data_IF_197737626103
#
_entry.id   IF_197737626103
#
_cell.length_a   1.000
_cell.length_b   1.000
_cell.length_c   1.000
_cell.angle_alpha   90.00
_cell.angle_beta   90.00
_cell.angle_gamma   90.00
#
_symmetry.space_group_name_H-M   'P 1'
#
loop_
_entity.id
_entity.type
_entity.pdbx_description
1 polymer ?
#
# COMPACT_ATOMS: atom_id res chain seq x y z
N UNK A 1 -6.77 8.60 -14.65
CA UNK A 1 -5.43 7.65 -14.42
C UNK A 1 -5.03 7.75 -13.24
N UNK A 2 -4.52 8.95 -13.16
CA UNK A 2 -3.83 9.20 -11.85
C UNK A 2 -4.80 9.12 -10.36
N UNK A 3 -6.17 9.85 -10.47
CA UNK A 3 -7.40 9.75 -9.59
C UNK A 3 -7.91 8.10 -9.25
N UNK A 4 -7.64 7.08 -10.05
CA UNK A 4 -8.32 6.01 -10.19
C UNK A 4 -6.81 4.98 -9.36
N UNK A 5 -5.84 5.55 -9.44
CA UNK A 5 -4.57 4.93 -9.22
C UNK A 5 -4.50 5.14 -7.04
N UNK A 6 -4.53 6.52 -7.12
CA UNK A 6 -4.93 6.72 -5.87
C UNK A 6 -5.69 6.37 -4.78
N UNK A 7 -7.07 6.08 -5.38
CA UNK A 7 -8.04 5.59 -5.17
C UNK A 7 -8.07 4.42 -4.87
N UNK A 8 -7.47 3.36 -5.55
CA UNK A 8 -7.14 2.13 -5.64
C UNK A 8 -5.83 1.94 -4.60
N UNK A 9 -5.04 2.61 -4.50
CA UNK A 9 -4.36 2.59 -3.52
C UNK A 9 -4.80 2.78 -1.59
N UNK A 10 -5.61 3.85 -2.01
CA UNK A 10 -6.26 3.98 -1.10
C UNK A 10 -7.11 2.86 -0.12
N UNK A 11 -8.10 2.20 -0.93
CA UNK A 11 -8.70 0.68 -0.99
C UNK A 11 -7.53 0.05 -0.43
N UNK A 12 -6.42 -0.09 -1.14
CA UNK A 12 -5.43 -1.30 -0.64
C UNK A 12 -4.84 -0.89 1.11
N UNK A 13 -4.67 0.11 1.04
CA UNK A 13 -4.20 0.55 2.35
C UNK A 13 -5.58 0.64 3.92
N UNK A 14 -6.11 0.54 3.31
CA UNK A 14 -7.70 0.36 4.33
C UNK A 14 -8.07 -1.06 4.20
N UNK A 15 -8.02 -1.89 3.49
CA UNK A 15 -8.08 -3.27 3.55
C UNK A 15 -7.40 -4.06 4.40
N UNK A 16 -6.25 -3.42 4.00
CA UNK A 16 -4.78 -3.82 5.14
C UNK A 16 -4.53 -3.19 6.56
N UNK A 17 -4.95 -2.23 6.80
CA UNK A 17 -5.41 -1.38 8.37
C UNK A 17 -6.22 -2.21 8.71
N UNK A 18 -7.82 -2.27 8.08
CA UNK A 18 -8.91 -3.49 8.42
C UNK A 18 -8.29 -4.76 9.01
N UNK A 19 -7.91 -5.29 8.25
CA UNK A 19 -7.30 -6.72 8.50
C UNK A 19 -6.02 -6.44 10.02
N UNK A 20 -5.69 -5.79 10.03
CA UNK A 20 -4.28 -5.57 10.93
C UNK A 20 -5.01 -5.01 12.32
N UNK A 21 -6.24 -4.13 12.63
CA UNK A 21 -6.69 -3.32 13.76
C UNK A 21 -8.19 -3.87 13.52
N UNK A 22 -8.90 -4.18 13.06
CA UNK A 22 -10.44 -4.54 12.95
C UNK A 22 -11.05 -3.28 12.00
N UNK A 23 -12.11 -3.71 11.96
CA UNK A 23 -12.76 -2.67 10.94
C UNK A 23 -13.67 -1.69 12.12
N UNK A 24 -13.66 -0.44 12.03
CA UNK A 24 -14.89 -0.06 12.90
C UNK A 24 -15.06 1.39 11.70
N UNK A 25 -16.01 2.13 11.69
CA UNK A 25 -16.74 2.64 11.05
C UNK A 25 -17.09 3.99 11.31
N UNK A 26 -15.28 4.47 11.14
CA UNK A 26 -15.53 5.55 11.28
C UNK A 26 -14.42 5.91 10.28
N UNK A 27 -14.14 7.77 10.36
CA UNK A 27 -13.60 8.54 9.47
C UNK A 27 -11.27 7.83 9.87
N UNK A 28 -10.97 7.31 8.67
CA UNK A 28 -9.90 6.88 8.15
C UNK A 28 -8.95 7.21 7.90
N UNK A 29 -7.91 7.84 8.40
CA UNK A 29 -6.95 8.81 7.94
C UNK A 29 -5.65 8.40 7.36
N UNK A 30 -4.76 8.64 6.13
CA UNK A 30 -4.54 7.93 6.21
C UNK A 30 -2.78 9.09 5.29
N UNK A 31 -1.62 8.70 5.79
CA UNK A 31 -0.45 9.78 5.67
C UNK A 31 0.50 9.72 4.08
N UNK A 32 0.16 10.29 3.53
CA UNK A 32 1.30 10.26 2.09
C UNK A 32 2.52 11.46 2.35
N UNK A 33 3.95 10.78 2.21
CA UNK A 33 4.72 11.63 1.76
C UNK A 33 4.47 12.37 0.65
N UNK A 34 4.82 13.57 -0.22
CA UNK A 34 4.36 14.38 -1.58
C UNK A 34 4.87 13.39 -2.35
N UNK A 35 6.52 12.37 -2.21
CA UNK A 35 6.97 12.22 -3.41
C UNK A 35 5.91 10.39 -3.71
N UNK A 36 5.73 10.20 -2.51
CA UNK A 36 4.84 9.04 -2.53
C UNK A 36 3.31 9.47 -3.90
N UNK A 37 2.92 10.78 -3.40
CA UNK A 37 1.47 10.78 -4.08
C UNK A 37 2.13 11.15 -5.20
N UNK A 38 3.57 11.57 -5.96
CA UNK A 38 4.15 12.23 -7.04
C UNK A 38 3.84 11.22 -7.78
N UNK A 39 4.46 9.99 -7.24
CA UNK A 39 4.53 8.67 -8.23
C UNK A 39 2.87 8.04 -8.60
N UNK A 40 2.36 8.38 -7.79
CA UNK A 40 0.73 7.89 -7.74
C UNK A 40 0.29 8.59 -8.79
N UNK A 41 0.46 9.92 -8.90
CA UNK A 41 -0.16 10.97 -9.75
C UNK A 41 -0.05 10.86 -11.32
N UNK A 42 1.54 10.74 -11.01
CA UNK A 42 2.31 11.08 -12.02
C UNK A 42 2.75 12.81 -12.47
N UNK A 43 2.70 13.55 -11.01
CA UNK A 43 2.52 14.71 -11.04
C UNK A 43 4.96 14.73 -10.72
N UNK A 44 4.76 16.33 -10.41
CA UNK A 44 5.86 16.91 -9.70
C UNK A 44 5.96 18.13 -8.75
N UNK A 45 4.65 17.65 -8.01
CA UNK A 45 4.58 18.97 -6.49
C UNK A 45 5.72 19.21 -6.09
N UNK A 46 6.55 19.95 -5.46
CA UNK A 46 7.63 20.06 -4.11
C UNK A 46 7.02 20.48 -3.08
N UNK A 47 5.87 20.59 -2.91
CA UNK A 47 5.25 21.40 -1.71
C UNK A 47 3.78 21.14 -1.45
N UNK A 48 4.16 20.53 -0.42
CA UNK A 48 2.61 20.36 0.44
C UNK A 48 1.41 20.74 0.18
N UNK A 49 1.35 21.88 0.41
CA UNK A 49 0.03 22.56 0.12
C UNK A 49 -0.11 22.76 -1.18
N UNK A 50 0.78 22.81 -2.16
CA UNK A 50 0.24 22.40 -3.80
C UNK A 50 -0.26 21.52 -4.15
N UNK A 51 -0.09 20.40 -3.79
CA UNK A 51 -0.30 18.87 -3.96
C UNK A 51 -1.67 18.61 -2.89
N UNK A 52 -2.05 19.18 -1.72
CA UNK A 52 -3.27 19.72 -1.38
C UNK A 52 -4.34 19.83 -2.66
N UNK A 53 -4.00 21.21 -3.37
CA UNK A 53 -4.70 21.91 -3.66
C UNK A 53 -5.32 21.16 -5.15
N UNK A 54 -4.01 20.45 -5.58
CA UNK A 54 -4.29 19.26 -6.82
C UNK A 54 -5.45 18.36 -6.88
N UNK A 55 -4.99 18.06 -5.10
CA UNK A 55 -6.05 16.80 -4.82
C UNK A 55 -7.02 17.09 -4.55
N UNK A 56 -7.56 18.23 -4.44
CA UNK A 56 -8.93 19.10 -3.85
C UNK A 56 -9.36 18.95 -5.60
N UNK A 57 -8.61 19.88 -6.61
CA UNK A 57 -8.59 19.54 -7.85
C UNK A 57 -9.36 18.39 -8.52
N UNK A 58 -8.33 17.38 -8.27
CA UNK A 58 -8.70 16.26 -9.21
C UNK A 58 -9.95 15.48 -8.67
N UNK A 59 -10.18 15.50 -7.38
CA UNK A 59 -11.68 15.05 -6.39
C UNK A 59 -12.88 15.88 -6.61
N UNK A 60 -12.52 17.36 -6.60
CA UNK A 60 -14.11 18.49 -6.85
C UNK A 60 -14.94 17.27 -8.24
N UNK A 61 -14.79 16.64 -8.58
CA UNK A 61 -15.49 16.37 -10.23
C UNK A 61 -14.94 14.93 -10.01
N UNK A 62 -17.07 14.16 -9.69
CA UNK A 62 -17.32 13.11 -9.87
C UNK A 62 -17.19 12.48 -8.46
N UNK A 63 -17.72 11.11 -8.30
CA UNK A 63 -18.05 10.65 -6.95
C UNK A 63 -16.91 9.90 -6.79
N UNK A 64 -16.85 9.85 -5.84
CA UNK A 64 -15.61 8.52 -5.10
C UNK A 64 -16.33 7.59 -4.80
N UNK A 65 -15.64 6.10 -4.70
CA UNK A 65 -16.48 4.91 -3.80
C UNK A 65 -16.21 4.95 -2.57
N UNK A 66 -15.45 6.11 -1.85
CA UNK A 66 -15.06 6.35 -0.71
C UNK A 66 -15.35 7.41 -0.25
N UNK A 67 -16.69 8.24 -0.73
CA UNK A 67 -17.37 9.17 -0.77
C UNK A 67 -16.52 10.52 -0.88
N UNK A 68 -16.77 11.51 0.46
CA UNK A 68 -16.03 13.24 0.05
C UNK A 68 -14.69 12.74 0.89
N UNK A 69 -13.81 12.49 0.08
CA UNK A 69 -12.38 13.15 0.69
C UNK A 69 -12.05 14.18 1.11
N UNK A 70 -11.22 14.27 2.38
CA UNK A 70 -10.67 15.56 2.85
C UNK A 70 -9.36 15.52 2.46
N UNK A 71 -8.63 16.47 2.84
CA UNK A 71 -6.87 16.78 1.96
C UNK A 71 -6.73 17.74 2.74
N UNK A 72 -5.56 17.44 3.80
CA UNK A 72 -4.61 18.77 4.34
C UNK A 72 -2.95 18.24 4.63
N UNK A 73 -2.56 19.39 5.15
CA UNK A 73 -0.99 19.23 5.57
C UNK A 73 -1.29 18.84 6.83
N UNK A 74 -0.18 17.81 7.39
CA UNK A 74 -0.20 16.83 8.65
C UNK A 74 1.33 17.11 8.83
N UNK A 75 1.91 17.47 9.55
CA UNK A 75 3.27 17.53 9.75
C UNK A 75 4.22 17.12 8.51
N UNK A 76 4.49 18.03 7.69
CA UNK A 76 5.08 17.95 6.25
C UNK A 76 4.71 16.85 5.38
N UNK A 77 3.48 16.12 5.92
CA UNK A 77 2.87 14.78 5.34
C UNK A 77 1.75 15.30 4.54
N UNK A 78 1.30 14.64 3.47
CA UNK A 78 -0.32 14.91 3.32
C UNK A 78 -1.34 13.82 3.92
N UNK A 79 -2.78 14.51 4.48
CA UNK A 79 -3.43 13.56 5.35
C UNK A 79 -4.38 12.91 4.33
N UNK A 80 -4.89 12.46 4.12
CA UNK A 80 -6.39 11.54 3.33
C UNK A 80 -6.78 11.27 4.22
N UNK A 81 -8.24 12.03 4.49
CA UNK A 81 -9.57 11.52 4.94
C UNK A 81 -10.21 11.02 4.54
N UNK A 82 -10.38 9.71 5.03
CA UNK A 82 -11.88 8.87 4.18
C UNK A 82 -12.96 8.68 5.16
N UNK A 83 -14.09 8.95 4.70
CA UNK A 83 -15.31 9.20 5.99
C UNK A 83 -15.84 7.58 6.40
N UNK A 84 -16.61 8.03 6.76
CA UNK A 84 -17.29 6.27 7.39
C UNK A 84 -17.60 5.55 6.62
N UNK A 85 -18.42 6.03 5.63
CA UNK A 85 -19.11 5.59 4.42
C UNK A 85 -18.21 4.67 3.34
N UNK A 86 -16.95 5.46 3.54
CA UNK A 86 -15.80 4.52 2.68
C UNK A 86 -15.26 3.65 2.89
N UNK A 87 -14.86 3.74 4.33
CA UNK A 87 -14.29 2.61 5.37
C UNK A 87 -15.51 1.30 5.40
N UNK A 88 -16.43 1.72 5.49
CA UNK A 88 -17.74 0.43 5.26
C UNK A 88 -17.70 0.15 4.19
N UNK A 89 -17.56 0.52 2.62
CA UNK A 89 -17.40 0.07 1.40
C UNK A 89 -16.08 -0.93 1.27
N UNK A 90 -14.87 -0.05 1.75
CA UNK A 90 -13.77 -1.22 1.81
C UNK A 90 -14.04 -2.36 2.77
N UNK A 91 -14.66 -2.85 3.43
CA UNK A 91 -15.19 -3.64 4.21
C UNK A 91 -15.84 -4.61 3.65
N UNK A 92 -16.86 -3.84 2.98
CA UNK A 92 -17.83 -4.94 2.69
C UNK A 92 -17.43 -5.26 0.80
N UNK A 93 -16.39 -4.61 0.50
CA UNK A 93 -15.97 -5.15 -0.53
C UNK A 93 -14.36 -5.82 -1.04
N UNK A 94 -14.39 -6.28 0.01
CA UNK A 94 -12.54 -7.12 0.90
C UNK A 94 -12.16 -7.98 -0.38
N UNK A 95 -13.07 -8.92 -0.89
CA UNK A 95 -12.65 -10.03 -1.63
C UNK A 95 -11.91 -11.07 -1.04
N UNK A 96 -10.95 -11.48 -1.88
CA UNK A 96 -10.26 -12.69 -1.66
C UNK A 96 -9.02 -12.58 -0.72
N UNK A 97 -8.97 -12.23 0.49
CA UNK A 97 -7.57 -11.60 1.14
C UNK A 97 -7.02 -12.91 2.23
N UNK A 98 -7.81 -13.96 1.70
CA UNK A 98 -6.56 -14.98 2.13
C UNK A 98 -4.80 -14.67 2.69
N UNK A 99 -4.68 -14.63 1.58
CA UNK A 99 -3.03 -14.34 1.09
C UNK A 99 -2.52 -13.09 1.87
N UNK A 100 -2.94 -12.23 1.69
CA UNK A 100 -2.69 -10.70 2.00
C UNK A 100 -2.72 -10.98 4.27
N UNK A 101 -3.78 -11.30 4.10
CA UNK A 101 -3.82 -11.72 5.79
C UNK A 101 -2.96 -12.91 6.48
N UNK A 102 -2.75 -13.92 5.69
CA UNK A 102 -1.40 -14.91 5.89
C UNK A 102 -0.05 -14.11 6.21
N UNK A 103 0.35 -13.04 5.45
CA UNK A 103 1.44 -12.26 5.07
C UNK A 103 0.86 -10.97 6.36
N UNK A 104 0.01 -10.08 6.99
CA UNK A 104 -0.06 -10.05 7.72
C UNK A 104 0.01 -10.51 9.00
N UNK A 105 -0.57 -11.76 9.44
CA UNK A 105 -0.10 -12.51 10.64
C UNK A 105 1.23 -13.46 10.88
N UNK A 106 1.91 -13.13 9.35
CA UNK A 106 3.29 -13.42 9.49
C UNK A 106 4.11 -12.09 10.34
N UNK A 107 3.89 -11.02 10.00
CA UNK A 107 4.65 -10.04 9.98
C UNK A 107 4.29 -9.47 11.64
N UNK A 108 2.98 -9.60 12.00
CA UNK A 108 2.28 -9.37 13.24
C UNK A 108 3.14 -9.40 14.11
N UNK A 109 4.17 -10.43 14.18
CA UNK A 109 5.08 -11.05 15.45
C UNK A 109 6.52 -11.42 14.35
N UNK A 110 7.13 -10.15 13.90
CA UNK A 110 8.08 -9.97 13.19
C UNK A 110 9.85 -10.42 13.99
N UNK A 111 9.70 -11.43 15.01
CA UNK A 111 10.93 -11.39 15.73
C UNK A 111 10.96 -13.04 15.17
N UNK A 112 12.50 -13.52 14.93
CA UNK A 112 12.22 -14.68 14.68
C UNK A 112 12.29 -14.98 13.77
N UNK A 113 11.41 -14.35 12.49
CA UNK A 113 11.04 -14.68 11.34
C UNK A 113 11.88 -14.09 9.88
N UNK A 114 11.97 -15.13 9.45
CA UNK A 114 13.11 -15.19 7.66
C UNK A 114 12.03 -14.42 6.76
N UNK A 115 13.25 -14.55 5.45
CA UNK A 115 12.84 -14.32 4.62
C UNK A 115 11.87 -16.03 4.26
N UNK A 116 12.84 -17.23 4.22
CA UNK A 116 12.38 -18.47 4.70
C UNK A 116 10.96 -18.81 4.66
N UNK A 117 10.23 -18.02 5.56
CA UNK A 117 8.98 -17.62 6.46
C UNK A 117 8.23 -17.52 5.33
N UNK A 118 8.89 -16.38 4.61
CA UNK A 118 7.47 -15.48 3.66
C UNK A 118 7.61 -16.24 2.27
N UNK A 119 9.14 -16.73 2.10
CA UNK A 119 8.75 -18.15 0.90
C UNK A 119 8.06 -18.58 1.26
N UNK A 120 8.04 -19.58 2.32
CA UNK A 120 6.63 -20.64 2.58
C UNK A 120 5.42 -20.15 2.88
N UNK A 121 4.72 -19.25 2.92
CA UNK A 121 3.38 -18.04 3.41
C UNK A 121 3.15 -18.57 1.45
N UNK A 122 3.93 -17.38 0.38
CA UNK A 122 4.05 -17.92 -0.90
C UNK A 122 3.75 -18.47 -1.37
N UNK A 123 4.35 -19.64 -1.33
CA UNK A 123 4.37 -21.09 -1.51
C UNK A 123 3.03 -22.00 -1.77
N UNK A 124 2.07 -21.92 -0.77
CA UNK A 124 1.22 -22.36 -0.24
C UNK A 124 -0.11 -21.45 -0.84
N UNK A 125 0.06 -20.31 -1.90
CA UNK A 125 -0.66 -20.12 -2.76
C UNK A 125 -0.15 -19.94 -4.17
N UNK A 126 0.41 -20.11 -4.57
CA UNK A 126 0.78 -19.85 -6.08
C UNK A 126 2.51 -20.53 -6.55
N UNK A 127 2.88 -20.14 -7.49
CA UNK A 127 3.88 -20.07 -7.98
C UNK A 127 4.58 -18.75 -7.86
N UNK A 128 5.45 -18.32 -7.35
CA UNK A 128 6.27 -17.18 -7.00
C UNK A 128 7.60 -17.02 -7.20
N UNK A 129 8.40 -15.89 -7.52
CA UNK A 129 9.78 -15.49 -8.10
C UNK A 129 10.12 -14.56 -6.62
N UNK A 130 11.28 -15.00 -6.18
CA UNK A 130 12.16 -14.36 -5.28
C UNK A 130 13.50 -14.00 -5.72
N UNK A 131 14.16 -12.50 -5.89
CA UNK A 131 15.25 -12.02 -6.58
C UNK A 131 15.89 -11.11 -5.61
N UNK A 132 17.08 -11.05 -5.27
CA UNK A 132 17.50 -10.27 -5.04
C UNK A 132 17.72 -8.81 -5.13
N UNK A 133 17.56 -7.84 -4.16
CA UNK A 133 17.65 -6.75 -4.53
C UNK A 133 18.65 -5.45 -4.78
N UNK A 134 18.90 -4.60 -6.15
CA UNK A 134 20.19 -4.10 -5.96
C UNK A 134 21.09 -3.64 -5.06
N UNK A 135 22.16 -3.59 -4.80
CA UNK A 135 23.11 -2.38 -3.89
C UNK A 135 22.12 -1.10 -3.81
N UNK A 136 22.47 -0.46 -2.62
CA UNK A 136 22.03 0.19 -2.80
C UNK A 136 20.22 0.68 -2.22
N UNK A 137 19.57 -0.33 -2.50
CA UNK A 137 18.29 -0.18 -1.94
C UNK A 137 17.92 -0.42 -0.66
N UNK A 138 17.21 0.10 -0.25
CA UNK A 138 16.35 -0.35 1.03
C UNK A 138 16.09 -1.68 1.60
N UNK A 139 15.83 -2.46 0.56
CA UNK A 139 15.22 -4.01 0.78
C UNK A 139 16.19 -5.25 0.12
N UNK A 140 15.97 -5.84 0.90
CA UNK A 140 17.23 -7.33 0.35
C UNK A 140 16.90 -8.55 -0.74
N UNK A 141 15.44 -8.41 -0.49
CA UNK A 141 14.95 -9.37 -1.82
C UNK A 141 13.37 -8.58 -1.48
N UNK A 142 12.94 -8.88 -3.33
CA UNK A 142 11.41 -8.91 -3.57
C UNK A 142 11.28 -10.58 -3.68
N UNK A 143 9.83 -10.51 -3.36
CA UNK A 143 8.67 -11.50 -3.61
C UNK A 143 7.34 -11.19 -4.03
N UNK A 144 7.31 -12.13 -5.40
CA UNK A 144 6.20 -11.79 -6.60
C UNK A 144 5.71 -13.26 -7.14
N UNK A 145 3.95 -12.97 -7.14
CA UNK A 145 3.73 -14.02 -7.94
C UNK A 145 3.97 -14.04 -9.47
N UNK A 146 3.78 -15.30 -10.39
CA UNK A 146 3.80 -15.36 -11.63
C UNK A 146 2.51 -14.98 -11.78
N UNK A 147 1.53 -15.62 -11.33
CA UNK A 147 0.30 -15.56 -11.77
C UNK A 147 -0.73 -13.79 -10.87
N UNK A 148 -0.55 -12.68 -11.52
CA UNK A 148 -0.61 -11.51 -10.35
C UNK A 148 -2.37 -11.64 -10.37
N UNK A 149 -2.86 -12.60 -10.99
CA UNK A 149 -4.68 -12.87 -9.91
C UNK A 149 -4.52 -13.27 -8.86
N UNK A 150 -3.63 -14.02 -8.14
CA UNK A 150 -3.19 -14.46 -6.90
C UNK A 150 -3.08 -13.12 -6.14
N UNK A 151 -1.95 -12.21 -5.97
CA UNK A 151 -1.70 -10.90 -5.58
C UNK A 151 -1.13 -10.17 -6.81
N UNK A 152 -1.25 -8.98 -6.88
CA UNK A 152 -0.07 -8.24 -7.70
C UNK A 152 0.81 -7.57 -7.21
N UNK A 153 0.76 -7.17 -6.08
CA UNK A 153 2.18 -6.86 -5.28
C UNK A 153 3.50 -7.53 -5.21
N UNK A 154 4.35 -6.92 -5.56
CA UNK A 154 5.83 -6.94 -4.99
C UNK A 154 6.15 -6.55 -3.97
N UNK A 155 6.42 -7.68 -2.52
CA UNK A 155 6.93 -7.64 -1.74
C UNK A 155 8.27 -7.46 -1.54
N UNK A 156 8.64 -6.45 -1.29
CA UNK A 156 9.99 -6.13 -0.55
C UNK A 156 10.54 -6.23 0.54
N UNK A 157 11.43 -7.16 1.18
CA UNK A 157 11.60 -7.60 2.38
C UNK A 157 12.78 -7.24 2.71
N UNK A 158 13.04 -6.76 4.23
CA UNK A 158 14.56 -5.92 5.00
C UNK A 158 14.40 -6.89 5.85
N UNK A 159 15.40 -7.62 6.55
CA UNK A 159 15.83 -7.67 7.65
C UNK A 159 16.93 -7.13 8.42
N UNK A 160 16.52 -6.14 9.47
CA UNK A 160 16.85 -5.24 10.36
C UNK A 160 17.10 -5.90 11.53
N UNK A 161 18.40 -5.86 12.77
CA UNK A 161 18.40 -5.65 14.02
C UNK A 161 16.97 -6.68 14.33
N UNK A 162 17.41 -8.33 13.69
CA UNK A 162 16.66 -9.41 14.02
C UNK A 162 15.26 -9.31 13.70
N UNK A 163 14.54 -8.45 13.34
CA UNK A 163 13.16 -7.72 12.54
C UNK A 163 12.92 -7.97 10.58
N UNK A 164 11.84 -8.35 10.77
CA UNK A 164 11.93 -8.82 9.27
C UNK A 164 10.65 -7.78 9.12
N UNK A 165 10.91 -6.88 7.62
CA UNK A 165 10.12 -6.12 7.55
C UNK A 165 9.66 -6.11 6.32
N UNK A 166 8.87 -5.73 5.50
CA UNK A 166 8.23 -5.60 4.34
C UNK A 166 7.42 -4.50 3.76
N UNK A 167 7.54 -4.05 2.26
CA UNK A 167 6.66 -2.99 1.68
C UNK A 167 6.39 -3.36 0.44
N UNK A 168 4.98 -3.23 -0.22
CA UNK A 168 4.27 -3.19 -1.40
C UNK A 168 4.27 -2.21 -2.43
N UNK A 169 4.31 -2.89 -3.11
CA UNK A 169 4.74 -2.28 -4.71
C UNK A 169 4.13 -2.38 -5.55
N UNK A 170 3.34 -1.59 -6.61
CA UNK A 170 2.50 -2.20 -7.41
C UNK A 170 4.11 -2.37 -8.46
N UNK A 171 3.92 -2.98 -9.69
CA UNK A 171 4.51 -3.30 -10.68
C UNK A 171 5.71 -2.07 -11.21
N UNK A 172 4.86 -1.21 -11.24
CA UNK A 172 5.27 0.08 -12.11
C UNK A 172 6.34 0.90 -10.91
N UNK A 173 5.68 0.70 -9.99
CA UNK A 173 6.78 1.58 -8.77
C UNK A 173 8.25 0.36 -8.44
N UNK A 174 7.37 -0.61 -8.66
CA UNK A 174 8.76 -1.82 -8.08
C UNK A 174 9.87 -0.97 -9.14
N UNK A 175 9.51 -1.38 -10.62
CA UNK A 175 10.68 -1.29 -11.70
C UNK A 175 11.19 0.14 -10.99
N UNK A 176 10.54 1.71 -10.95
CA UNK A 176 11.23 2.98 -10.96
C UNK A 176 12.05 2.28 -9.47
N UNK A 177 12.28 1.67 -8.86
CA UNK A 177 12.96 1.34 -7.50
C UNK A 177 14.30 0.30 -7.90
N UNK A 178 14.19 -0.13 -8.95
CA UNK A 178 15.27 -0.55 -9.44
C UNK A 178 16.02 0.32 -10.52
N UNK A 179 15.82 1.25 -10.96
CA UNK A 179 16.19 2.34 -12.03
C UNK A 179 17.61 3.37 -10.83
#
# INVERSE_FOLDING_TARGET
>A
MGKERLEQNLIDQMKEAQLKLGFEEETMRLYYPVASLNLLLGTACERPAEMVEQLKQLFAEGTSVLGTLGFRVSAGRIEISVPPEGARYVHEHMGDVAFLKAIIDLFSNPHDKSVEDVKQVFGRFGAYVCEQMPEGTDFDQALYFQDPSVDEYYYCVKQEMGHLIYHRFLKEDYQKLLE
#
